data_IF_662976908723
#
_entry.id   IF_662976908723
#
_cell.length_a   1.000
_cell.length_b   1.000
_cell.length_c   1.000
_cell.angle_alpha   90.00
_cell.angle_beta   90.00
_cell.angle_gamma   90.00
#
_symmetry.space_group_name_H-M   'P 1'
#
loop_
_entity.id
_entity.type
_entity.pdbx_description
1 polymer ?
#
# COMPACT_ATOMS: atom_id res chain seq x y z
N UNK A 1 0.07 -16.07 7.16
CA UNK A 1 -0.66 -15.46 6.10
C UNK A 1 -1.83 -13.95 6.03
N UNK A 2 -1.45 -13.15 6.33
CA UNK A 2 -2.30 -12.03 6.56
C UNK A 2 -1.97 -10.60 5.71
N UNK A 3 -0.80 -10.67 5.76
CA UNK A 3 0.34 -9.33 5.29
C UNK A 3 -0.18 -9.12 3.62
N UNK A 4 -0.21 -9.69 2.86
CA UNK A 4 -0.57 -10.35 1.10
C UNK A 4 -1.85 -9.85 1.26
N UNK A 5 -2.55 -10.23 1.84
CA UNK A 5 -4.03 -9.54 1.80
C UNK A 5 -4.39 -8.29 1.56
N UNK A 6 -3.74 -7.86 2.56
CA UNK A 6 -3.73 -6.23 2.81
C UNK A 6 -3.17 -5.45 1.71
N UNK A 7 -1.92 -6.03 0.84
CA UNK A 7 -1.53 -5.24 -0.13
C UNK A 7 -2.15 -5.33 -0.76
N UNK A 8 -3.21 -6.71 -1.07
CA UNK A 8 -4.10 -6.76 -2.23
C UNK A 8 -5.29 -5.76 -1.96
N UNK A 9 -5.75 -5.50 -1.16
CA UNK A 9 -6.62 -4.31 -0.51
C UNK A 9 -6.56 -3.06 -0.84
N UNK A 10 -5.26 -2.67 -0.57
CA UNK A 10 -4.82 -1.26 -0.65
C UNK A 10 -4.66 -1.19 -2.19
N UNK A 11 -3.96 -1.99 -3.15
CA UNK A 11 -3.51 -2.16 -4.52
C UNK A 11 -5.47 -2.06 -5.01
N UNK A 12 -6.26 -2.81 -4.43
CA UNK A 12 -7.80 -2.67 -5.28
C UNK A 12 -8.47 -1.14 -4.79
N UNK A 13 -8.14 -0.44 -3.50
CA UNK A 13 -8.49 0.79 -3.61
C UNK A 13 -7.72 1.95 -4.13
N UNK A 14 -6.47 1.62 -4.53
CA UNK A 14 -5.30 2.57 -5.47
C UNK A 14 -6.17 2.37 -7.07
N UNK A 15 -6.30 1.27 -7.55
CA UNK A 15 -7.02 0.40 -8.65
C UNK A 15 -8.70 1.29 -8.88
N UNK A 16 -9.25 0.91 -7.67
CA UNK A 16 -10.65 1.80 -7.79
C UNK A 16 -11.10 3.21 -8.06
N UNK A 17 -9.75 3.78 -7.15
CA UNK A 17 -9.45 5.29 -7.14
C UNK A 17 -8.95 5.99 -8.45
N UNK A 18 -8.29 5.04 -9.23
CA UNK A 18 -8.03 5.32 -10.70
C UNK A 18 -9.17 4.98 -11.87
N UNK A 19 -10.13 4.69 -11.55
CA UNK A 19 -11.16 4.15 -11.78
C UNK A 19 -10.84 3.43 -12.94
N UNK A 20 -9.98 2.11 -12.86
CA UNK A 20 -9.17 1.06 -13.32
C UNK A 20 -9.93 -0.24 -12.84
N UNK A 21 -10.82 -1.54 -14.03
CA UNK A 21 -11.37 -2.23 -13.37
C UNK A 21 -10.63 -3.47 -12.64
N UNK A 22 -9.45 -3.29 -13.43
CA UNK A 22 -8.56 -4.29 -13.16
C UNK A 22 -7.47 -4.13 -12.16
N UNK A 23 -6.97 -4.99 -11.32
CA UNK A 23 -5.59 -4.53 -10.93
C UNK A 23 -4.79 -4.58 -11.63
N UNK A 24 -3.74 -3.59 -12.53
CA UNK A 24 -2.71 -3.10 -12.92
C UNK A 24 -1.17 -3.58 -11.83
N UNK A 25 0.21 -3.89 -12.66
CA UNK A 25 0.91 -3.89 -12.16
C UNK A 25 1.68 -2.15 -11.42
N UNK A 26 0.94 -1.65 -11.61
CA UNK A 26 0.95 0.36 -11.80
C UNK A 26 0.30 0.34 -9.77
N UNK A 27 -0.98 -0.60 -9.58
CA UNK A 27 -1.66 -0.05 -8.53
C UNK A 27 -0.82 -0.99 -7.09
N UNK A 28 0.36 -1.88 -7.82
CA UNK A 28 0.50 -2.64 -6.94
C UNK A 28 1.28 -2.62 -6.66
N UNK A 29 2.49 -1.56 -7.22
CA UNK A 29 4.02 -1.17 -7.19
C UNK A 29 3.41 0.11 -6.32
N UNK A 30 2.56 0.93 -6.17
CA UNK A 30 1.96 2.12 -5.62
C UNK A 30 1.80 1.56 -4.05
N UNK A 31 0.90 0.53 -3.77
CA UNK A 31 0.43 -0.06 -2.74
C UNK A 31 1.48 -0.36 -1.94
N UNK A 32 2.76 -1.29 -2.52
CA UNK A 32 4.19 -1.47 -1.86
C UNK A 32 4.86 -0.55 -1.45
N UNK A 33 5.22 0.87 -2.12
CA UNK A 33 5.55 1.98 -2.20
C UNK A 33 5.24 2.88 -0.91
N UNK A 34 3.16 2.76 -0.95
CA UNK A 34 2.45 3.36 0.15
C UNK A 34 2.98 2.45 2.16
N UNK A 35 3.20 1.01 1.30
CA UNK A 35 3.25 0.63 2.62
C UNK A 35 5.15 0.63 2.85
N UNK A 36 5.95 0.75 2.07
CA UNK A 36 7.23 1.22 2.55
C UNK A 36 7.25 2.64 3.25
N UNK A 37 6.68 3.18 2.81
CA UNK A 37 6.58 4.52 3.25
C UNK A 37 5.85 4.73 4.78
N UNK A 38 4.59 4.40 4.98
CA UNK A 38 3.77 4.03 6.27
C UNK A 38 4.72 3.11 7.28
N UNK A 39 5.53 2.31 7.09
CA UNK A 39 6.86 1.87 7.74
C UNK A 39 7.88 2.30 8.12
N UNK A 40 8.40 3.20 7.53
CA UNK A 40 8.97 4.29 7.60
C UNK A 40 8.87 5.33 8.36
N UNK A 41 7.35 6.22 8.34
CA UNK A 41 6.77 6.83 9.26
C UNK A 41 6.51 6.10 10.81
N UNK A 42 6.50 4.85 10.78
CA UNK A 42 6.09 4.49 11.53
C UNK A 42 7.58 4.50 13.14
N UNK A 43 8.31 3.96 12.03
CA UNK A 43 10.02 4.43 12.60
C UNK A 43 10.27 5.91 13.11
N UNK A 44 10.21 6.71 12.05
CA UNK A 44 10.25 7.87 12.85
C UNK A 44 9.36 8.04 13.96
N UNK A 45 7.88 7.51 13.74
CA UNK A 45 7.28 8.00 15.09
C UNK A 45 8.08 7.44 16.24
N UNK A 46 8.54 6.15 16.36
CA UNK A 46 9.39 5.35 17.49
C UNK A 46 10.26 6.07 17.39
N UNK A 47 11.10 6.60 16.85
CA UNK A 47 12.18 7.78 17.24
C UNK A 47 12.41 8.80 17.81
N UNK A 48 11.15 9.67 17.88
CA UNK A 48 10.67 10.59 18.18
C UNK A 48 9.85 10.64 19.80
N UNK A 49 9.81 9.61 20.47
CA UNK A 49 9.59 9.29 21.66
C UNK A 49 9.92 8.34 22.33
#
# INVERSE_FOLDING_TARGET
>A
MRTWHHILKVARTIADLALEDNIQKNHLSEALSYRCMDRLLSQLHKSLM
#
